data_IF_407061425576
#
_entry.id   IF_407061425576
#
_cell.length_a   1.000
_cell.length_b   1.000
_cell.length_c   1.000
_cell.angle_alpha   90.00
_cell.angle_beta   90.00
_cell.angle_gamma   90.00
#
_symmetry.space_group_name_H-M   'P 1'
#
loop_
_entity.id
_entity.type
_entity.pdbx_description
1 polymer ?
#
# COMPACT_ATOMS: atom_id res chain seq x y z
N UNK A 1 -4.98 7.67 4.61
CA UNK A 1 -3.85 7.12 4.33
C UNK A 1 -2.60 8.42 4.16
N UNK A 2 -2.76 9.40 3.02
CA UNK A 2 -1.75 9.94 3.02
C UNK A 2 -1.74 11.28 4.23
N UNK A 3 -3.12 11.68 4.89
CA UNK A 3 -2.95 12.27 6.24
C UNK A 3 -2.11 11.88 7.44
N UNK A 4 -2.12 10.14 7.07
CA UNK A 4 -1.18 9.55 8.10
C UNK A 4 0.17 9.65 7.83
N UNK A 5 0.96 10.07 6.78
CA UNK A 5 1.85 10.26 6.17
C UNK A 5 2.61 11.40 6.87
N UNK A 6 1.68 12.54 6.32
CA UNK A 6 1.57 13.26 6.74
C UNK A 6 2.11 13.86 8.63
N UNK A 7 1.11 13.37 9.42
CA UNK A 7 1.44 13.29 10.64
C UNK A 7 3.14 12.28 10.82
N UNK A 8 3.47 11.52 9.97
CA UNK A 8 4.69 10.80 9.77
C UNK A 8 6.20 11.65 9.20
N UNK A 9 5.90 12.70 9.20
CA UNK A 9 7.01 13.86 8.03
C UNK A 9 7.16 13.70 7.18
N UNK A 10 6.23 13.33 5.87
CA UNK A 10 6.39 13.15 4.74
C UNK A 10 5.64 14.52 4.17
N UNK A 11 6.37 15.39 3.13
CA UNK A 11 5.55 16.38 1.86
C UNK A 11 3.86 15.73 1.65
N UNK A 12 3.67 16.81 1.65
CA UNK A 12 2.07 16.60 0.73
C UNK A 12 1.82 15.80 -0.25
N UNK A 13 3.00 16.08 -1.07
CA UNK A 13 2.86 15.38 -2.20
C UNK A 13 3.02 13.79 -2.44
N UNK A 14 4.29 13.93 -1.75
CA UNK A 14 5.34 12.40 -1.30
C UNK A 14 3.57 11.85 -0.46
N UNK A 15 3.21 12.04 0.51
CA UNK A 15 2.90 11.53 1.41
C UNK A 15 0.94 10.92 0.36
N UNK A 16 0.48 11.37 -0.79
CA UNK A 16 -0.20 11.66 -1.70
C UNK A 16 -0.26 10.55 -2.56
N UNK A 17 1.15 10.79 -2.90
CA UNK A 17 1.82 9.23 -4.27
C UNK A 17 1.91 8.17 -3.29
N UNK A 18 2.36 8.09 -2.07
CA UNK A 18 2.66 7.12 -1.52
C UNK A 18 1.38 6.10 -1.21
N UNK A 19 0.60 7.06 -0.68
CA UNK A 19 -1.29 6.21 -0.08
C UNK A 19 -1.85 5.84 -1.59
N UNK A 20 -1.62 6.59 -2.66
CA UNK A 20 -2.13 6.33 -3.62
C UNK A 20 -1.53 5.12 -4.69
N UNK A 21 -0.41 4.67 -4.23
CA UNK A 21 0.61 3.67 -4.37
C UNK A 21 0.21 2.23 -3.70
N UNK A 22 0.38 2.73 -2.71
CA UNK A 22 -0.83 1.80 -1.28
C UNK A 22 -1.46 0.92 -1.88
N UNK A 23 -2.40 2.06 -2.53
CA UNK A 23 -4.13 1.66 -2.55
C UNK A 23 -3.80 0.81 -4.24
N UNK A 24 -3.38 1.18 -4.95
CA UNK A 24 -2.87 0.00 -6.14
C UNK A 24 -2.48 -1.18 -5.98
N UNK A 25 -1.43 -1.28 -5.16
CA UNK A 25 -0.92 -2.57 -4.23
C UNK A 25 -1.71 -3.39 -3.92
N UNK A 26 -3.00 -2.67 -2.97
CA UNK A 26 -3.92 -3.55 -2.13
C UNK A 26 -4.63 -4.16 -3.34
N UNK A 27 -5.20 -3.00 -3.66
CA UNK A 27 -6.35 -3.70 -5.26
C UNK A 27 -5.73 -4.54 -6.48
N UNK A 28 -4.58 -4.12 -6.49
CA UNK A 28 -3.62 -5.09 -7.20
C UNK A 28 -3.81 -6.40 -6.97
N UNK A 29 -3.43 -6.53 -5.37
CA UNK A 29 -3.55 -7.84 -4.71
C UNK A 29 -4.27 -9.13 -4.40
N UNK A 30 -5.96 -7.95 -4.65
CA UNK A 30 -6.86 -9.02 -4.95
C UNK A 30 -7.54 -9.29 -6.09
N UNK A 31 -6.94 -8.83 -6.83
CA UNK A 31 -7.39 -9.01 -8.29
C UNK A 31 -6.72 -10.28 -8.99
N UNK A 32 -5.32 -10.55 -8.25
CA UNK A 32 -4.38 -11.37 -8.25
C UNK A 32 -4.73 -12.76 -7.15
N UNK A 33 -5.27 -12.27 -6.41
CA UNK A 33 -5.55 -13.67 -5.41
C UNK A 33 -6.82 -14.21 -5.61
N UNK A 34 -7.74 -13.17 -6.41
CA UNK A 34 -8.96 -13.80 -7.09
C UNK A 34 -8.78 -14.63 -8.25
N UNK A 35 -7.74 -13.99 -8.83
CA UNK A 35 -7.15 -14.48 -10.38
C UNK A 35 -6.59 -16.19 -10.15
N UNK A 36 -6.24 -16.26 -8.94
CA UNK A 36 -5.16 -17.55 -8.71
C UNK A 36 -5.95 -18.59 -7.43
N UNK A 37 -6.80 -17.85 -7.24
CA UNK A 37 -8.06 -18.44 -6.15
C UNK A 37 -6.78 -19.03 -4.71
N UNK A 38 -6.23 -17.61 -4.38
CA UNK A 38 -5.23 -18.01 -3.53
C UNK A 38 -5.40 -16.71 -2.55
N UNK A 39 -5.31 -16.65 -1.21
CA UNK A 39 -5.11 -15.52 -0.74
C UNK A 39 -3.51 -14.82 -0.28
N UNK A 40 -2.79 -15.95 -0.52
CA UNK A 40 -1.31 -15.38 -0.20
C UNK A 40 -0.70 -14.21 -0.79
N UNK A 41 -1.30 -13.38 -1.94
CA UNK A 41 -0.61 -12.64 -2.67
C UNK A 41 -1.15 -10.92 -1.67
N UNK A 42 -2.20 -11.17 -1.52
CA UNK A 42 -3.02 -10.22 -0.06
C UNK A 42 -2.28 -10.03 0.49
N UNK A 43 -2.55 -11.46 1.67
CA UNK A 43 -1.99 -11.40 2.49
C UNK A 43 -0.26 -10.84 2.65
N UNK A 44 0.65 -11.09 1.55
CA UNK A 44 2.07 -10.41 1.38
C UNK A 44 1.83 -9.03 1.25
N UNK A 45 0.89 -8.38 0.65
CA UNK A 45 1.17 -6.92 0.52
C UNK A 45 0.88 -6.33 1.69
N UNK A 46 -0.44 -6.76 2.73
CA UNK A 46 -0.84 -6.13 3.74
C UNK A 46 0.40 -6.28 4.57
N UNK A 47 0.96 -7.60 4.70
CA UNK A 47 2.14 -7.48 5.91
C UNK A 47 2.88 -6.11 5.83
N UNK A 48 3.04 -6.22 4.27
CA UNK A 48 4.45 -5.45 3.70
C UNK A 48 3.98 -3.61 3.78
N UNK A 49 2.56 -3.49 3.91
CA UNK A 49 1.95 -2.27 3.71
C UNK A 49 2.98 -1.29 4.40
N UNK A 50 3.59 -1.37 5.26
CA UNK A 50 4.24 -0.30 6.53
C UNK A 50 5.20 -0.46 5.78
N UNK A 51 6.06 -1.26 5.84
CA UNK A 51 7.38 -1.22 4.92
C UNK A 51 7.19 -0.21 3.28
N UNK A 52 6.07 -0.66 2.59
CA UNK A 52 5.80 0.75 1.61
C UNK A 52 5.68 1.87 1.91
N UNK A 53 4.52 2.09 2.79
CA UNK A 53 4.02 3.54 2.84
C UNK A 53 5.19 4.26 3.85
N UNK A 54 6.39 3.64 5.19
CA UNK A 54 7.43 4.80 5.55
C UNK A 54 8.45 4.52 5.14
N UNK A 55 9.32 3.55 4.57
CA UNK A 55 10.47 3.36 3.77
C UNK A 55 10.44 4.49 2.69
N UNK A 56 11.39 5.82 2.63
CA UNK A 56 11.45 6.73 1.80
C UNK A 56 12.31 6.31 0.61
#
# INVERSE_FOLDING_TARGET
MAQVLIEAGFNSDTARQKAEDAILQIQGSLVLARGLNDTAPFKRVIKRLPEYLLNA
#
